data_IF_523920097545
#
_entry.id   IF_523920097545
#
_cell.length_a   1.000
_cell.length_b   1.000
_cell.length_c   1.000
_cell.angle_alpha   90.00
_cell.angle_beta   90.00
_cell.angle_gamma   90.00
#
_symmetry.space_group_name_H-M   'P 1'
#
loop_
_entity.id
_entity.type
_entity.pdbx_description
1 polymer ?
#
# COMPACT_ATOMS: atom_id res chain seq x y z
N UNK A 1 -11.63 5.50 -23.35
CA UNK A 1 -11.07 5.46 -24.32
C UNK A 1 -9.15 4.93 -24.16
N UNK A 2 -8.79 5.36 -22.73
CA UNK A 2 -7.29 4.47 -22.76
C UNK A 2 -6.88 3.13 -21.98
N UNK A 3 -8.18 2.53 -22.22
CA UNK A 3 -7.90 0.79 -22.47
C UNK A 3 -7.91 -0.15 -23.41
N UNK A 4 -7.16 0.53 -24.50
CA UNK A 4 -6.49 0.13 -25.66
C UNK A 4 -4.78 -0.28 -25.44
N UNK A 5 -4.60 1.17 -24.66
CA UNK A 5 -3.10 1.35 -24.64
C UNK A 5 -2.11 0.28 -23.70
N UNK A 6 -1.94 -0.56 -24.95
CA UNK A 6 -1.23 -2.00 -24.65
C UNK A 6 0.41 -1.62 -24.02
N UNK A 7 1.26 -2.27 -23.48
CA UNK A 7 2.48 -2.14 -23.53
C UNK A 7 3.40 -1.52 -24.79
N UNK A 8 3.15 -2.09 -26.03
CA UNK A 8 3.79 -1.43 -26.84
C UNK A 8 3.65 0.35 -27.24
N UNK A 9 2.72 0.47 -26.83
CA UNK A 9 2.24 2.03 -26.91
C UNK A 9 3.15 2.53 -26.24
N UNK A 10 3.15 1.58 -24.88
CA UNK A 10 3.77 2.74 -23.48
C UNK A 10 5.24 3.04 -23.84
N UNK A 11 5.73 1.51 -24.59
CA UNK A 11 7.53 1.80 -25.13
C UNK A 11 7.44 2.49 -26.52
N UNK A 12 6.53 2.97 -27.14
CA UNK A 12 6.86 3.99 -28.15
C UNK A 12 6.83 5.15 -27.36
N UNK A 13 5.82 5.97 -26.39
CA UNK A 13 6.09 6.22 -25.63
C UNK A 13 7.71 7.06 -25.10
N UNK A 14 7.98 5.93 -23.98
CA UNK A 14 8.63 6.04 -23.96
C UNK A 14 10.15 6.52 -24.30
N UNK A 15 10.29 5.64 -25.49
CA UNK A 15 11.53 6.30 -26.96
C UNK A 15 11.13 7.16 -27.29
N UNK A 16 9.85 8.21 -28.05
CA UNK A 16 9.79 9.10 -28.35
C UNK A 16 10.05 10.21 -27.49
N UNK A 17 10.16 9.92 -26.41
CA UNK A 17 10.66 10.81 -24.59
C UNK A 17 12.04 10.66 -24.60
N UNK A 18 12.39 9.96 -24.82
CA UNK A 18 13.71 9.60 -24.73
C UNK A 18 14.51 10.30 -25.60
N UNK A 19 14.00 9.92 -27.38
CA UNK A 19 14.12 11.11 -28.46
C UNK A 19 13.99 12.13 -28.24
N UNK A 20 13.31 13.02 -27.61
CA UNK A 20 13.31 14.57 -27.84
C UNK A 20 13.84 14.89 -27.33
N UNK A 21 13.51 14.71 -25.83
CA UNK A 21 14.40 15.19 -24.28
C UNK A 21 16.15 14.81 -24.38
N UNK A 22 15.66 13.62 -24.96
CA UNK A 22 17.38 13.27 -24.64
C UNK A 22 17.20 11.67 -23.47
N UNK A 23 17.98 10.95 -22.68
CA UNK A 23 18.27 10.01 -22.35
C UNK A 23 19.02 10.63 -20.97
N UNK A 24 19.73 11.71 -21.59
CA UNK A 24 20.61 12.49 -20.42
C UNK A 24 19.53 13.18 -19.67
N UNK A 25 18.70 13.95 -19.93
CA UNK A 25 17.63 14.65 -19.43
C UNK A 25 16.59 14.55 -19.19
N UNK A 26 15.90 13.29 -19.27
CA UNK A 26 15.19 12.84 -18.51
C UNK A 26 15.09 12.49 -17.18
N UNK A 27 16.28 12.42 -16.34
CA UNK A 27 16.73 11.71 -15.06
C UNK A 27 16.54 13.39 -14.31
N UNK A 28 17.32 14.36 -15.07
CA UNK A 28 17.33 15.31 -14.29
C UNK A 28 16.00 16.24 -14.33
N UNK A 29 15.11 16.31 -15.13
CA UNK A 29 13.50 16.58 -15.54
C UNK A 29 12.85 15.74 -14.32
N UNK A 30 12.85 14.39 -13.97
CA UNK A 30 12.26 13.80 -13.44
C UNK A 30 12.57 14.15 -11.78
N UNK A 31 13.53 14.39 -11.75
CA UNK A 31 14.57 15.04 -10.85
C UNK A 31 14.10 16.24 -9.31
N UNK A 32 13.89 17.32 -11.08
CA UNK A 32 13.66 18.44 -10.34
C UNK A 32 12.42 18.66 -10.18
N UNK A 33 10.82 18.12 -11.16
CA UNK A 33 9.61 18.10 -10.71
C UNK A 33 9.21 17.53 -9.51
N UNK A 34 10.39 16.28 -9.41
CA UNK A 34 9.88 15.71 -8.06
C UNK A 34 10.32 16.29 -6.77
N UNK A 35 11.23 17.15 -6.91
CA UNK A 35 11.77 17.95 -5.87
C UNK A 35 10.82 19.34 -5.70
N UNK A 36 10.49 19.77 -7.00
CA UNK A 36 9.33 20.61 -7.15
C UNK A 36 7.83 20.54 -6.17
N UNK A 37 7.90 19.44 -6.55
CA UNK A 37 6.08 18.80 -6.10
C UNK A 37 6.23 18.63 -4.61
N UNK A 38 7.56 17.95 -3.81
CA UNK A 38 8.29 17.61 -2.26
C UNK A 38 7.66 19.08 -1.81
N UNK A 39 8.48 20.28 -2.56
CA UNK A 39 8.46 21.58 -2.08
C UNK A 39 7.19 22.45 -1.84
N UNK A 40 6.52 22.27 -3.10
CA UNK A 40 4.87 22.89 -3.42
C UNK A 40 4.12 22.24 -2.22
N UNK A 41 4.67 20.74 -1.59
CA UNK A 41 3.70 19.98 -0.33
C UNK A 41 3.88 20.65 0.73
N UNK A 42 5.34 20.70 0.90
CA UNK A 42 5.89 21.16 2.17
C UNK A 42 5.41 22.53 2.73
N UNK A 43 5.52 23.62 1.58
CA UNK A 43 4.75 25.04 1.83
C UNK A 43 2.92 25.09 2.10
N UNK A 44 2.32 24.13 1.20
CA UNK A 44 1.13 23.86 1.21
C UNK A 44 0.66 23.38 3.22
N UNK A 45 1.26 22.21 2.99
CA UNK A 45 1.46 21.25 4.64
C UNK A 45 1.58 22.63 5.68
N UNK A 46 2.53 23.56 5.36
CA UNK A 46 2.80 24.61 6.80
C UNK A 46 1.76 25.37 6.24
N UNK A 47 1.14 26.21 5.27
CA UNK A 47 0.25 26.82 4.92
C UNK A 47 -1.20 26.65 5.85
N UNK A 48 -1.44 25.21 5.38
CA UNK A 48 -2.91 24.44 5.73
C UNK A 48 -2.91 24.66 7.45
N UNK A 49 -1.72 24.34 7.65
CA UNK A 49 -1.67 24.03 9.54
C UNK A 49 -1.74 25.39 10.19
N UNK A 50 -1.38 26.59 9.23
CA UNK A 50 -1.32 27.50 9.84
C UNK A 50 -2.77 28.16 9.40
N UNK A 51 -3.82 27.90 8.72
CA UNK A 51 -5.38 28.13 8.46
C UNK A 51 -5.80 27.48 9.24
N UNK A 52 -5.69 25.75 9.34
CA UNK A 52 -6.19 24.96 10.15
C UNK A 52 -6.19 25.66 12.17
N UNK A 53 -5.20 26.47 12.15
CA UNK A 53 -4.80 27.26 13.19
C UNK A 53 -5.73 28.46 13.62
N UNK A 54 -5.98 28.93 12.56
CA UNK A 54 -6.64 30.25 12.58
C UNK A 54 -8.26 30.58 12.27
N UNK A 55 -8.79 29.80 11.08
CA UNK A 55 -10.16 29.90 10.55
C UNK A 55 -11.09 28.61 11.33
N UNK A 56 -10.37 27.41 12.05
CA UNK A 56 -11.34 27.06 13.17
C UNK A 56 -12.61 25.76 12.91
N UNK A 57 -13.55 25.88 12.76
CA UNK A 57 -14.62 25.16 12.17
C UNK A 57 -14.52 25.41 10.65
N UNK A 58 -14.25 26.05 10.43
CA UNK A 58 -14.41 26.77 8.61
C UNK A 58 -13.17 25.37 7.57
N UNK A 59 -12.31 25.04 8.31
CA UNK A 59 -11.46 23.85 7.86
C UNK A 59 -12.38 22.46 7.48
N UNK A 60 -13.13 22.58 8.32
CA UNK A 60 -14.01 21.32 8.60
C UNK A 60 -14.83 21.26 7.35
N UNK A 61 -15.44 22.46 6.78
CA UNK A 61 -15.80 22.42 5.76
C UNK A 61 -15.35 22.12 4.52
N UNK A 62 -13.53 22.43 4.33
CA UNK A 62 -12.79 22.32 2.93
C UNK A 62 -12.42 21.14 3.54
N UNK A 63 -12.86 20.61 4.23
CA UNK A 63 -12.18 18.80 4.94
C UNK A 63 -13.04 17.96 3.79
N UNK A 64 -13.99 18.41 3.87
CA UNK A 64 -14.63 17.11 2.66
C UNK A 64 -14.68 16.76 1.06
N UNK A 65 -14.82 18.01 0.64
CA UNK A 65 -14.05 18.72 -0.56
C UNK A 65 -12.46 17.86 -1.00
N UNK A 66 -11.66 18.30 -0.29
CA UNK A 66 -10.38 17.49 -0.10
C UNK A 66 -10.20 15.79 0.23
N UNK A 67 -11.17 15.38 1.24
CA UNK A 67 -11.51 14.03 1.32
C UNK A 67 -12.03 13.32 -0.08
N UNK A 68 -12.95 13.82 -0.85
CA UNK A 68 -13.58 13.44 -1.96
C UNK A 68 -12.49 13.27 -3.32
N UNK A 69 -11.62 14.38 -3.00
CA UNK A 69 -10.32 14.67 -4.35
C UNK A 69 -9.32 13.31 -3.83
N UNK A 70 -9.12 12.91 -2.21
CA UNK A 70 -8.16 12.23 -2.24
C UNK A 70 -8.70 10.98 -2.29
N UNK A 71 -10.06 10.55 -2.31
CA UNK A 71 -10.60 9.01 -2.77
C UNK A 71 -10.41 8.70 -4.49
N UNK A 72 -10.88 10.44 -5.13
CA UNK A 72 -10.60 10.10 -6.57
C UNK A 72 -9.21 9.94 -6.53
N UNK A 73 -8.35 10.55 -5.77
CA UNK A 73 -6.65 10.20 -5.94
C UNK A 73 -5.98 8.66 -5.53
N UNK A 74 -7.02 7.85 -5.23
CA UNK A 74 -7.16 6.56 -4.92
C UNK A 74 -7.47 5.39 -6.17
N UNK A 75 -7.81 5.91 -7.18
CA UNK A 75 -7.04 5.84 -9.01
C UNK A 75 -5.84 5.90 -8.74
N UNK A 76 -5.06 5.79 -7.83
CA UNK A 76 -3.22 5.78 -8.43
C UNK A 76 -3.31 5.54 -9.74
N UNK A 77 -2.54 6.30 -10.65
CA UNK A 77 -1.82 5.96 -12.01
C UNK A 77 -1.16 4.80 -11.88
N UNK A 78 -0.08 4.54 -10.82
CA UNK A 78 0.60 3.68 -10.73
C UNK A 78 -0.23 1.96 -10.30
N UNK A 79 -1.63 2.57 -9.59
CA UNK A 79 -2.47 1.24 -9.42
C UNK A 79 -2.99 1.17 -10.99
N UNK A 80 -3.29 2.27 -11.47
CA UNK A 80 -3.66 1.76 -13.24
C UNK A 80 -2.78 0.87 -13.92
N UNK A 81 -1.60 1.40 -13.76
CA UNK A 81 -0.08 0.76 -14.67
C UNK A 81 -0.25 -0.68 -13.67
N UNK A 82 -0.19 -0.66 -12.72
CA UNK A 82 -0.09 -2.15 -12.53
C UNK A 82 -1.18 -3.02 -12.50
N UNK A 83 -2.58 -2.71 -12.83
CA UNK A 83 -3.13 -3.40 -13.05
C UNK A 83 -3.72 -3.59 -14.42
N UNK A 84 -2.70 -2.96 -15.22
CA UNK A 84 -3.05 -2.69 -16.52
C UNK A 84 -1.71 -3.38 -17.59
N UNK A 85 -0.78 -3.08 -17.13
CA UNK A 85 0.74 -3.43 -17.49
C UNK A 85 1.50 -4.62 -16.99
N UNK A 86 1.44 -4.51 -15.47
CA UNK A 86 1.51 -5.54 -14.50
C UNK A 86 1.01 -7.01 -13.94
N UNK A 87 -0.04 -7.07 -14.39
CA UNK A 87 -1.34 -7.92 -14.05
C UNK A 87 -1.65 -8.33 -12.66
N UNK A 88 -1.08 -7.02 -12.36
CA UNK A 88 -1.67 -6.47 -10.24
C UNK A 88 -0.02 -7.31 -9.88
N UNK A 89 0.81 -7.57 -10.43
CA UNK A 89 2.26 -7.79 -9.74
C UNK A 89 3.06 -6.50 -9.64
N UNK A 90 2.77 -5.83 -8.14
CA UNK A 90 3.80 -4.58 -8.30
C UNK A 90 5.04 -4.99 -7.83
N UNK A 91 5.37 -5.76 -7.62
CA UNK A 91 6.89 -6.73 -7.19
C UNK A 91 7.84 -6.33 -8.14
N UNK A 92 7.39 -6.05 -9.30
CA UNK A 92 8.57 -5.24 -10.62
C UNK A 92 8.77 -4.13 -10.72
N UNK A 93 8.00 -3.44 -9.86
CA UNK A 93 8.47 -2.10 -9.43
C UNK A 93 8.81 -1.48 -8.25
N UNK A 94 8.91 -2.67 -7.46
CA UNK A 94 9.74 -2.39 -5.94
C UNK A 94 10.66 -1.85 -5.96
N UNK A 95 11.88 -1.58 -5.40
CA UNK A 95 13.00 -1.58 -6.12
C UNK A 95 14.04 -2.50 -4.84
N UNK A 96 13.37 -2.69 -4.09
CA UNK A 96 13.49 -3.44 -2.98
C UNK A 96 14.07 -4.86 -3.29
N UNK A 97 12.95 -5.39 -4.15
CA UNK A 97 13.23 -6.86 -4.85
C UNK A 97 14.59 -6.72 -5.93
N UNK A 98 14.81 -5.70 -6.40
CA UNK A 98 16.10 -5.64 -7.18
C UNK A 98 17.65 -5.32 -6.44
N UNK A 99 17.25 -4.77 -4.93
CA UNK A 99 18.68 -4.67 -4.11
C UNK A 99 19.02 -5.50 -3.10
N UNK A 100 17.58 -6.82 -3.15
CA UNK A 100 17.75 -7.54 -2.17
C UNK A 100 17.54 -8.85 -3.70
N UNK A 101 19.07 -9.42 -4.03
CA UNK A 101 19.37 -10.68 -4.67
C UNK A 101 20.10 -11.19 -3.34
N UNK A 102 19.09 -11.05 -2.37
CA UNK A 102 19.62 -13.03 -0.79
C UNK A 102 18.02 -13.80 -1.45
N UNK A 103 18.60 -14.72 -1.41
CA UNK A 103 17.88 -15.78 -1.93
C UNK A 103 16.69 -16.17 -1.05
N UNK A 104 15.56 -15.71 -1.15
CA UNK A 104 14.48 -15.75 -0.48
C UNK A 104 14.70 -16.82 0.08
N UNK A 105 14.60 -17.46 1.72
CA UNK A 105 14.65 -18.51 2.28
C UNK A 105 13.17 -19.04 1.99
N UNK A 106 13.07 -20.00 1.47
CA UNK A 106 12.29 -21.23 1.11
C UNK A 106 11.24 -21.27 2.41
N UNK A 107 9.96 -20.70 2.78
CA UNK A 107 9.61 -20.99 3.41
C UNK A 107 9.09 -22.38 3.96
N UNK A 108 9.39 -23.12 4.24
CA UNK A 108 9.13 -24.58 4.15
C UNK A 108 7.36 -24.77 4.29
N UNK A 109 6.53 -25.31 3.65
CA UNK A 109 5.72 -25.42 4.01
C UNK A 109 5.26 -26.13 4.99
N UNK A 110 4.15 -25.63 5.65
CA UNK A 110 4.32 -26.54 6.63
C UNK A 110 3.80 -27.68 7.11
N UNK A 111 4.49 -28.71 7.29
CA UNK A 111 4.48 -30.24 7.57
C UNK A 111 3.04 -30.76 8.42
N UNK A 112 2.18 -30.95 7.96
CA UNK A 112 1.53 -31.46 9.20
C UNK A 112 2.30 -32.51 9.50
N UNK A 113 2.33 -32.96 10.98
CA UNK A 113 3.11 -34.17 11.86
C UNK A 113 2.45 -35.03 11.51
N UNK A 114 2.58 -36.24 11.15
CA UNK A 114 1.98 -37.72 11.42
C UNK A 114 1.51 -38.03 12.83
N UNK A 115 0.37 -37.93 12.87
CA UNK A 115 -0.36 -37.81 13.70
C UNK A 115 -0.04 -39.34 14.65
N UNK A 116 0.70 -39.56 15.96
CA UNK A 116 0.91 -41.18 16.30
C UNK A 116 -0.40 -41.52 16.57
N UNK A 117 -0.83 -43.21 16.27
CA UNK A 117 -1.84 -43.61 16.72
C UNK A 117 -1.71 -43.97 18.03
N UNK A 118 -2.50 -43.62 18.91
CA UNK A 118 -2.32 -43.48 20.53
C UNK A 118 -2.80 -44.78 21.18
N UNK A 119 -1.56 -45.39 21.56
CA UNK A 119 -2.21 -46.48 22.53
C UNK A 119 -3.36 -46.77 23.34
N UNK A 120 -3.99 -47.49 23.66
CA UNK A 120 -5.63 -47.61 23.98
C UNK A 120 -5.05 -46.92 25.67
N UNK A 121 -5.82 -45.92 26.70
CA UNK A 121 -5.56 -46.16 27.79
C UNK A 121 -7.12 -45.63 28.61
N UNK A 122 -7.60 -46.33 29.79
CA UNK A 122 -8.64 -46.51 29.99
C UNK A 122 -9.28 -45.34 30.72
N UNK A 123 -10.71 -44.96 30.23
CA UNK A 123 -11.40 -43.92 30.74
C UNK A 123 -11.58 -43.94 32.13
N UNK A 124 -11.28 -42.47 32.69
CA UNK A 124 -12.05 -42.39 34.36
C UNK A 124 -12.21 -40.63 34.27
N UNK A 125 -13.92 -40.86 34.51
CA UNK A 125 -14.79 -39.64 34.99
C UNK A 125 -14.16 -38.70 35.60
N UNK A 126 -13.68 -37.51 35.35
CA UNK A 126 -13.99 -36.91 37.07
C UNK A 126 -14.20 -35.71 36.60
N UNK A 127 -15.24 -34.82 36.88
CA UNK A 127 -15.52 -33.53 37.02
C UNK A 127 -15.08 -32.29 36.48
N UNK A 128 -15.67 -31.75 35.48
CA UNK A 128 -15.63 -29.72 36.18
C UNK A 128 -14.20 -28.89 35.95
N UNK A 129 -13.85 -28.92 34.37
CA UNK A 129 -13.55 -27.11 34.58
C UNK A 129 -13.40 -26.92 33.13
N UNK A 130 -14.65 -25.83 32.67
CA UNK A 130 -14.71 -25.10 31.74
C UNK A 130 -12.88 -24.61 31.10
N UNK A 131 -12.42 -24.92 29.46
CA UNK A 131 -11.80 -24.28 29.04
C UNK A 131 -11.82 -22.67 29.12
N UNK A 132 -10.63 -22.06 29.57
CA UNK A 132 -10.98 -20.53 29.57
C UNK A 132 -10.77 -20.51 28.25
N UNK A 133 -12.18 -19.57 28.04
CA UNK A 133 -12.54 -19.24 26.97
C UNK A 133 -11.69 -18.06 26.78
N UNK A 134 -10.99 -17.24 25.26
CA UNK A 134 -10.30 -16.22 24.86
C UNK A 134 -11.29 -15.23 25.07
N UNK A 135 -10.78 -14.41 25.89
CA UNK A 135 -11.36 -13.02 25.57
C UNK A 135 -11.38 -12.15 24.59
N UNK A 136 -12.80 -11.95 23.67
CA UNK A 136 -12.41 -11.57 22.54
C UNK A 136 -12.65 -10.01 23.18
N UNK A 137 -11.60 -9.08 22.82
CA UNK A 137 -11.51 -7.86 23.15
C UNK A 137 -12.57 -7.23 21.49
N UNK A 138 -13.65 -7.24 22.26
CA UNK A 138 -14.55 -5.92 21.14
C UNK A 138 -14.14 -4.44 21.16
N UNK A 139 -14.46 -4.07 19.98
CA UNK A 139 -13.37 -2.67 19.30
C UNK A 139 -14.19 -1.23 20.57
N UNK A 140 -15.53 -1.97 20.45
CA UNK A 140 -16.55 -0.96 21.22
C UNK A 140 -16.21 -0.79 22.68
N UNK A 141 -15.16 -0.74 22.89
CA UNK A 141 -14.78 -0.76 24.92
C UNK A 141 -14.34 0.48 24.71
N UNK A 142 -13.83 1.46 24.06
CA UNK A 142 -13.07 2.55 23.38
C UNK A 142 -13.57 4.15 24.26
N UNK A 143 -15.12 3.78 24.22
CA UNK A 143 -15.95 5.05 24.49
C UNK A 143 -16.71 5.43 25.61
N UNK A 144 -15.51 5.27 26.83
CA UNK A 144 -16.30 5.97 28.19
C UNK A 144 -14.92 5.79 28.63
N UNK A 145 -14.15 7.28 28.88
CA UNK A 145 -13.47 8.34 29.92
C UNK A 145 -13.86 9.53 29.05
#
# INVERSE_FOLDING_TARGET
MFGNIGWGEIMVILAAGLIILGPERLPDAVSWTLKSVRQVRDYASGATSQLKDELGPEFEELRKPLADINELRGMTPTGFVTRHLLDGDASFLSPKTYFDDDPAPQRPAPSRPPIPAAPDAPAVDMAKKDPPQPRRHDIADWDAT
#
